data_IF_234860301927
#
_entry.id   IF_234860301927
#
_cell.length_a   1.000
_cell.length_b   1.000
_cell.length_c   1.000
_cell.angle_alpha   90.00
_cell.angle_beta   90.00
_cell.angle_gamma   90.00
#
_symmetry.space_group_name_H-M   'P 1'
#
loop_
_entity.id
_entity.type
_entity.pdbx_description
1 polymer ?
#
# COMPACT_ATOMS: atom_id res chain seq x y z
N UNK A 1 -5.22 0.11 -44.18
CA UNK A 1 -4.72 -0.84 -42.51
C UNK A 1 -4.49 0.01 -41.05
N UNK A 2 -5.61 0.32 -40.67
CA UNK A 2 -5.17 0.93 -39.29
C UNK A 2 -4.35 -0.25 -38.31
N UNK A 3 -3.10 0.24 -37.99
CA UNK A 3 -2.58 -0.97 -37.34
C UNK A 3 -3.19 -1.10 -35.76
N UNK A 4 -3.77 -2.18 -35.53
CA UNK A 4 -4.15 -2.29 -34.20
C UNK A 4 -3.24 -2.39 -33.02
N UNK A 5 -3.06 -0.57 -31.95
CA UNK A 5 -2.24 -0.44 -31.48
C UNK A 5 -2.55 -0.94 -30.39
N UNK A 6 -1.96 -2.06 -30.04
CA UNK A 6 -2.35 -2.70 -28.56
C UNK A 6 -1.63 -2.46 -27.46
N UNK A 7 -2.26 -1.93 -26.87
CA UNK A 7 -1.79 -0.91 -25.18
C UNK A 7 -1.32 -2.03 -23.93
N UNK A 8 -0.11 -1.99 -23.36
CA UNK A 8 -0.25 -2.65 -22.01
C UNK A 8 0.02 -1.30 -21.13
N UNK A 9 -0.66 -2.50 -20.50
CA UNK A 9 -0.72 -0.84 -18.43
C UNK A 9 -0.19 -2.01 -17.39
N UNK A 10 0.50 -1.48 -16.28
CA UNK A 10 0.65 -1.99 -15.37
C UNK A 10 -0.11 -1.50 -14.24
N UNK A 11 -1.26 -2.26 -13.39
CA UNK A 11 -2.25 -1.68 -11.81
C UNK A 11 -1.12 -2.09 -11.21
N UNK A 12 -0.62 -0.86 -10.26
CA UNK A 12 0.75 -0.71 -9.25
C UNK A 12 -0.70 -0.43 -7.59
N UNK A 13 -1.03 -1.99 -7.43
CA UNK A 13 -1.57 -1.75 -6.27
C UNK A 13 -0.69 -1.28 -4.88
N UNK A 14 -1.56 -0.82 -3.65
CA UNK A 14 -0.76 -0.58 -2.55
C UNK A 14 -1.22 -2.39 -1.73
N UNK A 15 -1.36 -2.00 -0.52
CA UNK A 15 -1.88 -3.00 0.44
C UNK A 15 -3.28 -3.41 -0.17
N UNK A 16 -3.23 -4.58 -0.56
CA UNK A 16 -5.01 -4.95 -0.73
C UNK A 16 -5.17 -6.07 -0.15
N UNK A 17 -6.34 -5.94 0.55
CA UNK A 17 -6.67 -6.80 2.20
C UNK A 17 -7.35 -7.70 1.26
N UNK A 18 -7.19 -9.05 1.13
CA UNK A 18 -7.14 -10.29 0.60
C UNK A 18 -7.14 -11.43 1.41
N UNK A 19 -7.41 -12.37 1.54
CA UNK A 19 -7.17 -13.68 2.22
C UNK A 19 -5.41 -14.01 2.47
N UNK A 20 -5.30 -13.77 0.98
CA UNK A 20 -3.67 -13.85 1.02
C UNK A 20 -3.11 -13.10 1.82
N UNK A 21 -3.51 -12.16 2.73
CA UNK A 21 -2.35 -11.56 3.59
C UNK A 21 -2.75 -11.64 4.69
N UNK A 22 -3.74 -12.77 4.98
CA UNK A 22 -4.40 -13.04 6.48
C UNK A 22 -3.32 -14.64 6.46
N UNK A 23 -3.34 -15.15 5.49
CA UNK A 23 -2.74 -16.81 5.28
C UNK A 23 -0.95 -16.15 5.26
N UNK A 24 -0.48 -15.41 4.63
CA UNK A 24 1.13 -14.90 5.05
C UNK A 24 1.73 -14.46 6.14
N UNK A 25 0.51 -13.81 7.20
CA UNK A 25 1.35 -13.35 8.27
C UNK A 25 0.28 -14.35 9.70
N UNK A 26 -0.27 -15.24 9.13
CA UNK A 26 -0.25 -16.74 9.93
C UNK A 26 1.00 -17.45 9.97
N UNK A 27 1.37 -17.81 8.32
CA UNK A 27 2.67 -18.61 8.47
C UNK A 27 3.92 -17.99 9.25
N UNK A 28 3.92 -16.39 9.07
CA UNK A 28 5.17 -15.73 8.91
C UNK A 28 5.34 -15.81 11.11
N UNK A 29 4.02 -15.71 11.95
CA UNK A 29 3.88 -15.71 13.29
C UNK A 29 4.22 -17.47 13.72
N UNK A 30 3.99 -18.25 12.67
CA UNK A 30 3.74 -19.77 13.45
C UNK A 30 5.38 -20.28 12.24
N UNK A 31 5.95 -19.67 11.99
CA UNK A 31 7.34 -20.18 11.56
C UNK A 31 8.15 -20.11 12.68
N UNK A 32 9.32 -21.12 12.15
CA UNK A 32 10.30 -21.43 12.85
C UNK A 32 11.58 -20.46 12.73
N UNK A 33 12.05 -19.62 13.49
CA UNK A 33 12.99 -19.03 13.32
C UNK A 33 14.59 -18.73 14.06
N UNK A 34 14.44 -20.75 14.46
CA UNK A 34 15.95 -21.14 15.10
C UNK A 34 17.12 -20.83 14.64
N UNK A 35 16.78 -20.94 13.02
CA UNK A 35 18.04 -20.81 12.34
C UNK A 35 18.53 -19.09 11.80
N UNK A 36 17.45 -18.54 12.21
CA UNK A 36 17.90 -16.98 11.97
C UNK A 36 18.58 -16.18 13.45
N UNK A 37 19.74 -15.98 13.04
CA UNK A 37 20.45 -15.01 13.93
C UNK A 37 19.72 -14.17 14.62
N UNK A 38 19.56 -14.23 16.23
CA UNK A 38 18.30 -13.53 17.46
C UNK A 38 18.07 -12.03 16.99
N UNK A 39 19.13 -11.37 16.39
CA UNK A 39 18.59 -9.53 16.10
C UNK A 39 17.48 -9.78 14.51
N UNK A 40 18.09 -10.55 13.84
CA UNK A 40 17.04 -10.60 12.91
C UNK A 40 16.14 -11.03 12.66
N UNK A 41 15.91 -12.02 13.65
CA UNK A 41 14.43 -13.00 14.11
C UNK A 41 13.91 -12.04 15.23
N UNK A 42 13.91 -11.41 15.70
CA UNK A 42 13.34 -10.14 17.11
C UNK A 42 12.78 -9.14 16.00
N UNK A 43 13.87 -8.07 15.15
CA UNK A 43 13.82 -7.45 14.12
C UNK A 43 12.13 -7.73 13.48
N UNK A 44 12.69 -8.92 12.74
CA UNK A 44 11.07 -9.45 12.15
C UNK A 44 9.88 -9.91 12.90
N UNK A 45 10.25 -10.48 13.96
CA UNK A 45 8.92 -10.73 14.58
C UNK A 45 8.22 -9.64 15.08
N UNK A 46 9.20 -9.08 16.17
CA UNK A 46 8.65 -7.86 17.07
C UNK A 46 8.36 -6.44 16.73
N UNK A 47 9.29 -6.21 15.44
CA UNK A 47 9.42 -4.84 15.05
C UNK A 47 8.74 -4.84 13.59
N UNK A 48 8.80 -5.17 12.32
CA UNK A 48 8.64 -5.75 11.14
C UNK A 48 6.98 -6.31 11.00
N UNK A 49 6.93 -7.26 11.30
CA UNK A 49 5.90 -8.20 11.23
C UNK A 49 4.20 -7.35 11.98
N UNK A 50 4.70 -6.73 13.03
CA UNK A 50 4.02 -5.95 13.78
C UNK A 50 3.58 -5.13 13.43
N UNK A 51 4.37 -4.16 12.36
CA UNK A 51 4.47 -2.62 11.84
C UNK A 51 4.17 -2.44 10.55
N UNK A 52 4.02 -3.77 9.31
CA UNK A 52 4.07 -3.94 8.51
C UNK A 52 2.13 -4.79 8.62
N UNK A 53 1.17 -5.05 9.50
CA UNK A 53 0.09 -5.81 9.97
C UNK A 53 -0.89 -3.98 10.32
N UNK A 54 -0.03 -3.46 10.85
CA UNK A 54 -0.44 -2.30 11.55
C UNK A 54 -0.48 -0.99 9.96
N UNK A 55 0.27 -0.92 9.12
CA UNK A 55 0.50 -0.68 7.72
C UNK A 55 -1.18 -1.05 6.69
N UNK A 56 -0.73 -2.43 6.63
CA UNK A 56 -1.95 -2.81 5.93
C UNK A 56 -3.20 -2.52 6.25
N UNK A 57 -3.35 -2.59 7.38
CA UNK A 57 -4.66 -2.47 8.03
C UNK A 57 -5.52 -0.71 7.95
N UNK A 58 -4.14 -0.03 8.11
CA UNK A 58 -4.35 1.17 8.01
C UNK A 58 -4.41 2.02 6.13
N UNK A 59 -3.77 1.10 5.66
CA UNK A 59 -3.39 2.04 4.06
C UNK A 59 -4.45 0.87 3.26
N UNK A 60 -4.42 -0.12 3.44
CA UNK A 60 -5.36 -1.30 2.57
C UNK A 60 -6.42 -0.74 1.56
N UNK A 61 -6.51 -1.30 0.87
CA UNK A 61 -7.37 -1.12 -0.42
C UNK A 61 -8.32 -2.37 -0.43
N UNK A 62 -9.75 -2.33 -1.02
CA UNK A 62 -10.68 -3.43 -1.53
C UNK A 62 -10.42 -4.10 -2.77
N UNK A 63 -10.77 -5.87 -3.12
CA UNK A 63 -10.87 -6.29 -4.58
C UNK A 63 -11.36 -4.90 -5.51
N UNK A 64 -12.65 -4.51 -4.68
CA UNK A 64 -13.06 -3.42 -5.56
C UNK A 64 -12.97 -2.64 -6.15
N UNK A 65 -11.91 -1.73 -4.78
CA UNK A 65 -10.92 -0.55 -5.50
C UNK A 65 -10.39 -0.95 -6.69
N UNK A 66 -9.04 -2.10 -6.27
CA UNK A 66 -8.59 -2.30 -7.30
C UNK A 66 -9.20 -2.52 -8.79
N UNK A 67 -10.30 -3.22 -8.66
CA UNK A 67 -11.17 -3.39 -10.18
C UNK A 67 -11.98 -2.30 -10.42
N UNK A 68 -12.08 -1.50 -9.65
CA UNK A 68 -12.48 0.04 -10.67
C UNK A 68 -11.40 0.82 -10.84
N UNK A 69 -9.99 0.70 -10.60
CA UNK A 69 -8.74 1.16 -11.24
C UNK A 69 -8.65 0.33 -12.06
N UNK A 70 -8.67 -0.87 -12.19
CA UNK A 70 -8.89 -1.98 -13.48
C UNK A 70 -9.10 -1.19 -15.08
N UNK A 71 -10.63 -1.33 -14.33
CA UNK A 71 -11.88 -1.10 -15.07
C UNK A 71 -11.83 0.37 -15.65
N UNK A 72 -10.75 2.06 -15.16
CA UNK A 72 -10.77 2.72 -15.64
C UNK A 72 -9.66 3.23 -16.52
N UNK A 73 -8.33 2.11 -16.62
CA UNK A 73 -7.33 1.78 -17.06
C UNK A 73 -8.07 1.17 -18.53
N UNK A 74 -8.27 0.16 -18.38
CA UNK A 74 -8.70 -0.63 -19.67
C UNK A 74 -9.93 -0.09 -20.73
N UNK A 75 -10.69 0.87 -20.24
CA UNK A 75 -11.44 1.85 -20.50
C UNK A 75 -11.18 3.02 -21.40
N UNK A 76 -9.80 3.42 -21.09
CA UNK A 76 -9.10 4.34 -21.50
C UNK A 76 -8.82 5.17 -23.04
N UNK A 77 -9.23 5.57 -23.36
CA UNK A 77 -8.87 5.93 -25.14
C UNK A 77 -7.03 5.82 -24.94
N UNK A 78 -6.41 6.24 -24.12
CA UNK A 78 -4.76 6.41 -24.32
C UNK A 78 -4.53 5.45 -22.61
N UNK A 79 -4.55 4.51 -22.60
CA UNK A 79 -4.40 4.11 -21.47
C UNK A 79 -2.82 4.33 -21.07
N UNK A 80 -2.29 4.49 -19.54
CA UNK A 80 -0.92 4.65 -19.08
C UNK A 80 0.09 3.75 -19.00
N UNK A 81 1.09 3.51 -19.29
CA UNK A 81 1.77 2.37 -19.01
C UNK A 81 1.92 1.61 -17.40
N UNK A 82 1.53 2.83 -16.53
CA UNK A 82 1.90 2.39 -14.83
C UNK A 82 0.43 3.30 -14.43
N UNK A 83 -0.50 2.53 -13.76
CA UNK A 83 -1.57 3.12 -12.49
C UNK A 83 -1.51 2.82 -11.30
N UNK A 84 -0.97 3.36 -10.46
CA UNK A 84 -0.42 3.46 -9.21
C UNK A 84 -2.06 3.93 -8.68
N UNK A 85 -2.34 2.32 -7.94
CA UNK A 85 -3.48 2.93 -7.53
C UNK A 85 -4.04 3.47 -5.62
N UNK A 86 -3.07 3.36 -4.85
CA UNK A 86 -2.60 3.95 -3.16
C UNK A 86 -1.48 5.11 -4.08
N UNK A 87 -2.45 6.09 -3.55
CA UNK A 87 -1.81 7.58 -3.63
C UNK A 87 -0.83 7.89 -2.50
N UNK A 88 -1.19 7.29 -0.91
CA UNK A 88 -0.79 7.58 -0.35
C UNK A 88 0.90 6.69 -0.47
N UNK A 89 1.40 5.88 -1.15
CA UNK A 89 2.48 5.76 -1.49
C UNK A 89 3.37 6.76 -2.41
N UNK A 90 2.84 7.75 -2.99
CA UNK A 90 3.57 8.59 -3.77
C UNK A 90 4.58 8.94 -3.21
N UNK A 91 4.35 10.10 -2.19
CA UNK A 91 5.84 10.53 -1.47
C UNK A 91 7.01 8.98 -1.46
N UNK A 92 6.63 8.26 -1.02
CA UNK A 92 7.86 6.87 -1.65
C UNK A 92 8.27 6.79 -2.49
N UNK A 93 7.83 6.87 -3.31
CA UNK A 93 8.13 6.73 -4.96
C UNK A 93 9.00 8.52 -5.54
N UNK A 94 8.45 9.33 -4.85
CA UNK A 94 8.83 10.41 -4.74
C UNK A 94 10.52 10.30 -4.39
N UNK A 95 10.75 9.83 -3.06
CA UNK A 95 12.14 9.83 -2.33
C UNK A 95 13.13 8.72 -3.58
N UNK A 96 12.29 7.58 -3.70
CA UNK A 96 12.89 6.76 -4.64
C UNK A 96 13.61 7.39 -6.12
N UNK A 97 12.61 7.95 -6.76
CA UNK A 97 13.01 8.74 -8.04
C UNK A 97 13.86 10.25 -7.78
N UNK A 98 14.07 10.90 -6.57
CA UNK A 98 15.25 12.28 -5.96
C UNK A 98 16.33 11.42 -5.77
N UNK A 99 16.62 10.69 -5.48
CA UNK A 99 17.86 9.64 -4.89
C UNK A 99 17.94 8.66 -6.04
N UNK A 100 19.49 8.62 -6.93
CA UNK A 100 19.24 7.19 -7.78
C UNK A 100 19.89 6.36 -6.94
N UNK A 101 20.26 6.44 -5.69
CA UNK A 101 21.82 6.09 -5.00
C UNK A 101 20.64 4.84 -3.96
N UNK A 102 19.54 5.43 -3.73
CA UNK A 102 18.61 4.37 -3.20
C UNK A 102 18.26 4.64 -1.80
N UNK A 103 19.18 5.33 -0.83
CA UNK A 103 20.02 5.54 0.51
C UNK A 103 18.66 6.35 0.87
N UNK A 104 18.01 7.45 0.41
CA UNK A 104 16.99 8.31 0.96
C UNK A 104 15.84 7.63 1.11
N UNK A 105 15.16 6.79 0.47
CA UNK A 105 14.21 5.78 0.81
C UNK A 105 14.51 5.13 1.27
N UNK A 106 16.02 4.00 0.97
CA UNK A 106 16.09 3.09 2.31
C UNK A 106 16.23 3.69 3.66
N UNK A 107 16.96 4.36 3.85
CA UNK A 107 16.82 5.38 5.61
C UNK A 107 15.81 5.64 5.69
N UNK A 108 14.75 6.15 4.66
CA UNK A 108 13.39 6.80 5.15
C UNK A 108 12.52 5.49 5.56
N UNK A 109 12.50 4.21 4.78
CA UNK A 109 11.83 3.17 5.37
C UNK A 109 12.07 2.79 6.06
N UNK A 110 13.50 2.21 6.85
CA UNK A 110 14.42 1.67 8.05
C UNK A 110 13.66 2.17 8.93
N UNK A 111 13.88 3.95 9.18
CA UNK A 111 13.42 4.61 10.23
C UNK A 111 11.82 4.63 10.18
N UNK A 112 10.98 4.66 9.47
CA UNK A 112 9.73 4.66 9.13
C UNK A 112 9.44 3.18 10.47
N UNK A 113 9.64 2.17 9.87
CA UNK A 113 9.25 0.94 10.27
C UNK A 113 10.45 0.23 11.30
N UNK A 114 11.29 0.78 11.66
CA UNK A 114 12.36 -0.30 12.54
C UNK A 114 12.85 0.87 13.72
N UNK A 115 12.83 2.30 13.53
CA UNK A 115 13.12 3.23 14.93
C UNK A 115 11.90 4.41 15.26
N UNK A 116 11.05 4.98 14.31
CA UNK A 116 9.91 5.65 14.75
C UNK A 116 8.48 4.64 14.84
N UNK A 117 8.39 3.55 15.08
CA UNK A 117 7.22 2.99 15.07
C UNK A 117 5.94 3.45 15.87
N UNK A 118 6.42 4.46 16.89
CA UNK A 118 5.71 4.95 17.50
C UNK A 118 5.05 6.16 16.99
N UNK A 119 5.52 7.27 16.39
CA UNK A 119 5.39 8.18 15.69
C UNK A 119 4.30 7.69 14.41
N UNK A 120 5.08 6.29 13.91
CA UNK A 120 4.31 6.20 12.79
C UNK A 120 3.00 5.39 12.88
N UNK A 121 2.86 4.83 14.10
CA UNK A 121 1.41 3.97 14.78
C UNK A 121 0.42 5.43 14.94
N UNK A 122 0.97 6.04 15.63
CA UNK A 122 0.38 7.41 15.52
C UNK A 122 -0.39 8.31 14.65
N UNK A 123 0.73 8.47 13.70
CA UNK A 123 0.00 8.59 11.99
C UNK A 123 -0.49 8.06 11.17
N UNK A 124 -0.80 6.54 11.42
CA UNK A 124 -1.82 5.57 10.74
C UNK A 124 -2.97 6.06 11.15
N UNK A 125 -3.05 5.88 12.31
CA UNK A 125 -4.29 5.90 13.39
C UNK A 125 -5.50 7.70 12.88
N UNK A 126 -4.38 8.81 12.47
CA UNK A 126 -5.38 9.67 12.38
C UNK A 126 -5.21 9.60 10.89
N UNK A 127 -4.42 9.00 9.80
CA UNK A 127 -5.01 8.77 8.41
C UNK A 127 -6.21 7.79 8.73
N UNK A 128 -6.15 7.28 9.27
CA UNK A 128 -7.61 5.84 9.42
C UNK A 128 -8.62 6.81 9.46
N UNK A 129 -8.50 7.52 10.31
CA UNK A 129 -9.68 8.94 10.58
C UNK A 129 -10.17 9.74 9.56
N UNK A 130 -9.12 10.05 9.12
CA UNK A 130 -9.38 11.12 8.04
C UNK A 130 -9.93 10.24 6.57
N UNK A 131 -9.49 8.96 6.30
CA UNK A 131 -9.89 8.29 5.43
C UNK A 131 -11.32 8.05 5.46
N UNK A 132 -11.91 7.63 7.00
CA UNK A 132 -13.09 6.96 7.21
C UNK A 132 -14.46 8.69 7.35
N UNK A 133 -13.68 9.39 7.64
CA UNK A 133 -14.69 10.72 7.33
C UNK A 133 -14.43 11.20 6.08
N UNK A 134 -13.51 11.10 4.89
CA UNK A 134 -13.11 10.96 3.43
C UNK A 134 -14.78 10.05 2.97
N UNK A 135 -14.82 8.99 3.28
CA UNK A 135 -15.43 8.02 2.74
C UNK A 135 -17.23 8.38 3.41
N UNK A 136 -17.46 8.56 4.08
CA UNK A 136 -18.63 8.86 4.88
C UNK A 136 -18.78 10.17 3.83
N UNK A 137 -18.09 11.63 3.73
CA UNK A 137 -18.44 12.24 2.76
C UNK A 137 -18.91 11.96 1.89
N UNK A 138 -17.94 11.16 0.80
CA UNK A 138 -18.61 10.47 -0.62
C UNK A 138 -20.06 9.39 -0.41
N UNK A 139 -19.91 8.96 0.66
CA UNK A 139 -21.38 8.27 0.79
C UNK A 139 -22.41 9.28 0.76
N UNK A 140 -22.67 10.08 1.31
CA UNK A 140 -23.28 11.30 1.73
C UNK A 140 -23.86 12.17 0.35
N UNK A 141 -22.95 12.31 -0.12
CA UNK A 141 -22.86 13.11 -1.70
C UNK A 141 -23.31 12.46 -2.84
N UNK A 142 -23.28 10.83 -2.57
CA UNK A 142 -23.96 10.02 -3.09
C UNK A 142 -25.60 9.78 -3.12
N UNK A 143 -25.72 9.90 -1.53
CA UNK A 143 -27.19 9.61 -1.32
C UNK A 143 -27.71 10.83 -1.29
N UNK A 144 -27.01 12.18 -1.89
CA UNK A 144 -27.83 13.40 -2.18
C UNK A 144 -28.13 13.59 -3.97
N UNK A 145 -28.03 12.43 -4.69
CA UNK A 145 -28.29 12.45 -5.82
C UNK A 145 -26.93 13.30 -6.93
N UNK A 146 -25.45 13.99 -6.22
CA UNK A 146 -24.33 14.19 -7.11
C UNK A 146 -24.09 12.92 -7.46
N UNK A 147 -23.50 12.77 -8.77
CA UNK A 147 -23.27 11.70 -9.48
C UNK A 147 -21.69 12.64 -9.92
#
# INVERSE_FOLDING_TARGET
MLACVSSVSLIEPGPVVTEFETKVYEDAENADYSTTDPETADMFTNLYLKNSKAIFSSLGQTPNDIAEHTLRVISAAKPPFRHQTNAVYTPMTALKHADPTGALMTDTFYKMVFKYDALMHVSLKAIKVIRWQAQKMRQGVKMLGFR
#
